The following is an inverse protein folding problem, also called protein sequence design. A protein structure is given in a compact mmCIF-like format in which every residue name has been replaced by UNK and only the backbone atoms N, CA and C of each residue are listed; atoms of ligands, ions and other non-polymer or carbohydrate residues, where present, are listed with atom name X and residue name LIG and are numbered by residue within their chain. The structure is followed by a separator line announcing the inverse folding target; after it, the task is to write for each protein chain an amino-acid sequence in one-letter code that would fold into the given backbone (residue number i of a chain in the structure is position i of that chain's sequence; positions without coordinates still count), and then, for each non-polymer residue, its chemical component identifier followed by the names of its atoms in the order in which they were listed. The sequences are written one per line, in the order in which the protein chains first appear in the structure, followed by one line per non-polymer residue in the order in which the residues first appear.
data_IF_417355376661
#
_entry.id   IF_417355376661
#
_cell.length_a   1.000
_cell.length_b   1.000
_cell.length_c   1.000
_cell.angle_alpha   90.00
_cell.angle_beta   90.00
_cell.angle_gamma   90.00
#
_symmetry.space_group_name_H-M   'P 1'
#
loop_
_entity.id
_entity.type
_entity.pdbx_description
1 polymer ?
#
# COMPACT_ATOMS: atom_id res chain seq x y z
N UNK A 1 -3.78 1.73 -20.60
CA UNK A 1 -4.82 2.78 -20.02
C UNK A 1 -5.18 1.47 -19.16
N UNK A 2 -5.76 1.61 -17.90
CA UNK A 2 -6.80 1.30 -16.86
C UNK A 2 -8.43 1.90 -16.59
N UNK A 3 -8.87 1.54 -17.06
CA UNK A 3 -10.53 2.51 -16.60
C UNK A 3 -11.49 1.54 -16.46
N UNK A 4 -12.27 2.00 -14.88
CA UNK A 4 -12.76 1.26 -14.48
C UNK A 4 -14.18 2.05 -14.34
N UNK A 5 -15.63 1.85 -15.16
CA UNK A 5 -16.48 2.00 -15.07
C UNK A 5 -17.59 1.68 -14.00
N UNK A 6 -18.10 3.02 -13.16
CA UNK A 6 -19.41 2.52 -12.51
C UNK A 6 -20.46 3.00 -12.80
N UNK A 7 -21.50 2.35 -12.54
CA UNK A 7 -22.39 2.48 -11.67
C UNK A 7 -23.14 3.32 -11.20
N UNK A 8 -24.03 3.91 -10.61
CA UNK A 8 -24.63 3.95 -9.19
C UNK A 8 -24.39 3.47 -8.24
N UNK A 9 -25.29 1.70 -8.18
CA UNK A 9 -25.36 1.40 -7.85
C UNK A 9 -23.89 0.96 -6.65
N UNK A 10 -22.24 0.81 -7.35
CA UNK A 10 -21.02 0.37 -7.51
C UNK A 10 -20.77 1.03 -5.98
N UNK A 11 -21.12 2.70 -6.47
CA UNK A 11 -20.42 3.63 -5.51
C UNK A 11 -20.93 3.16 -3.92
N UNK A 12 -22.13 2.57 -3.34
CA UNK A 12 -22.86 2.29 -2.45
C UNK A 12 -21.79 1.35 -2.37
N UNK A 13 -21.40 0.29 -3.25
CA UNK A 13 -20.95 -0.92 -2.51
C UNK A 13 -19.32 -0.68 -3.02
N UNK A 14 -18.69 0.50 -2.54
CA UNK A 14 -17.06 0.50 -2.30
C UNK A 14 -16.64 0.67 -0.89
N UNK A 15 -15.45 -0.27 -1.10
CA UNK A 15 -14.62 -0.60 0.40
C UNK A 15 -13.41 -0.20 0.03
N UNK A 16 -12.83 0.18 1.43
CA UNK A 16 -11.55 0.51 1.21
C UNK A 16 -10.72 -1.10 2.21
N UNK A 17 -10.23 -1.28 2.16
CA UNK A 17 -9.30 -2.52 2.70
C UNK A 17 -8.85 -1.86 4.00
N UNK A 18 -9.15 -2.56 5.13
CA UNK A 18 -8.97 -2.10 6.37
C UNK A 18 -6.92 -2.30 6.71
N UNK A 19 -6.73 -3.75 6.47
CA UNK A 19 -5.46 -4.31 6.84
C UNK A 19 -4.61 -4.27 5.04
N UNK A 20 -3.42 -4.57 5.06
CA UNK A 20 -2.05 -4.85 4.43
C UNK A 20 -3.07 -6.19 3.97
N UNK A 21 -3.28 -6.22 2.36
CA UNK A 21 -3.14 -7.93 1.72
C UNK A 21 -2.04 -8.37 1.67
N UNK A 22 -1.70 -9.28 2.15
CA UNK A 22 -0.87 -9.82 2.05
C UNK A 22 -0.31 -10.94 0.76
N UNK A 23 -1.18 -11.08 0.24
CA UNK A 23 -0.48 -11.64 -1.10
C UNK A 23 0.07 -10.20 -2.47
N UNK A 24 -0.98 -9.28 -2.11
CA UNK A 24 -0.54 -8.41 -2.76
C UNK A 24 0.55 -7.47 -2.82
N UNK A 25 1.11 -7.61 -1.22
CA UNK A 25 2.13 -7.34 -0.87
C UNK A 25 3.17 -8.02 -1.07
N UNK A 26 3.17 -9.01 -1.20
CA UNK A 26 4.52 -9.87 -1.77
C UNK A 26 4.43 -10.29 -3.28
N UNK A 27 2.99 -9.44 -4.01
CA UNK A 27 3.68 -9.76 -5.30
C UNK A 27 4.36 -8.23 -5.89
N UNK A 28 4.13 -7.24 -4.77
CA UNK A 28 4.55 -5.67 -4.84
C UNK A 28 6.08 -5.69 -4.52
N UNK A 29 6.29 -6.44 -2.99
CA UNK A 29 7.40 -6.62 -2.69
C UNK A 29 8.81 -7.33 -3.83
N UNK A 30 7.84 -8.67 -4.34
CA UNK A 30 9.16 -8.89 -5.35
C UNK A 30 9.20 -7.90 -6.36
N UNK A 31 8.14 -7.22 -6.94
CA UNK A 31 8.48 -6.26 -7.70
C UNK A 31 9.24 -5.38 -7.47
N UNK A 32 9.91 -5.11 -6.27
CA UNK A 32 10.66 -4.02 -5.70
C UNK A 32 12.04 -5.04 -5.46
N UNK A 33 12.57 -6.00 -5.69
CA UNK A 33 13.40 -6.78 -5.79
C UNK A 33 13.56 -6.93 -6.80
N UNK A 34 13.12 -7.26 -8.18
CA UNK A 34 13.32 -7.21 -9.56
C UNK A 34 13.80 -5.81 -10.08
N UNK A 35 13.40 -5.14 -9.72
CA UNK A 35 13.20 -3.17 -10.43
C UNK A 35 14.45 -2.69 -9.65
N UNK A 36 14.37 -1.29 -10.52
CA UNK A 36 14.63 0.29 -9.99
C UNK A 36 14.01 1.03 -9.69
N UNK A 37 12.94 1.75 -9.89
CA UNK A 37 12.71 2.41 -9.85
C UNK A 37 11.76 2.09 -8.17
N UNK A 38 11.64 3.82 -7.58
CA UNK A 38 11.34 3.37 -6.21
C UNK A 38 12.65 3.15 -5.31
N UNK A 39 13.57 2.27 -5.67
CA UNK A 39 14.82 1.30 -4.86
C UNK A 39 15.16 2.42 -3.77
N UNK A 40 15.20 3.84 -3.67
CA UNK A 40 16.03 4.84 -2.63
C UNK A 40 14.67 4.40 -1.59
N UNK A 41 13.37 4.80 -1.78
CA UNK A 41 12.76 4.24 -0.78
C UNK A 41 12.59 2.83 0.16
N UNK A 42 13.11 2.30 -0.70
CA UNK A 42 13.42 0.58 -0.07
C UNK A 42 14.76 0.41 0.20
N UNK A 43 15.47 1.08 -0.01
CA UNK A 43 16.78 0.57 -0.08
C UNK A 43 17.27 -0.51 0.90
N UNK A 44 16.93 0.78 2.17
CA UNK A 44 17.33 -0.67 3.55
C UNK A 44 16.63 -1.87 3.63
N UNK A 45 15.61 -1.87 3.11
CA UNK A 45 14.87 -2.98 3.16
C UNK A 45 15.21 -3.96 1.86
N UNK A 46 15.26 -3.10 0.55
CA UNK A 46 15.93 -4.39 -0.55
C UNK A 46 17.44 -5.33 0.30
N UNK A 47 18.04 -4.24 0.75
CA UNK A 47 19.44 -4.81 0.99
C UNK A 47 19.48 -5.86 2.61
N UNK A 48 18.53 -5.52 3.39
CA UNK A 48 18.00 -6.41 4.71
C UNK A 48 17.57 -7.36 3.73
N UNK A 49 16.68 -7.97 3.09
CA UNK A 49 15.63 -8.97 2.25
C UNK A 49 16.81 -9.72 1.71
N UNK A 50 17.82 -8.96 1.23
CA UNK A 50 18.59 -10.05 -0.27
C UNK A 50 19.60 -10.83 0.66
N UNK A 51 19.71 -10.12 1.74
CA UNK A 51 20.76 -10.54 2.99
C UNK A 51 19.98 -12.03 3.51
N UNK A 52 18.47 -11.54 4.38
CA UNK A 52 18.05 -12.92 4.47
C UNK A 52 17.36 -13.96 3.98
N UNK A 53 17.06 -14.06 2.68
CA UNK A 53 16.76 -14.67 1.13
C UNK A 53 18.36 -15.93 1.34
N UNK A 54 19.39 -14.75 1.23
CA UNK A 54 21.03 -15.81 1.12
C UNK A 54 21.08 -16.43 2.11
N UNK A 55 20.69 -15.86 3.53
CA UNK A 55 21.03 -17.03 4.87
C UNK A 55 20.16 -17.69 4.92
N UNK A 56 18.68 -17.76 4.65
CA UNK A 56 17.55 -19.02 4.32
C UNK A 56 17.96 -19.87 2.91
N UNK A 57 18.49 -19.33 1.99
CA UNK A 57 18.75 -20.47 0.95
C UNK A 57 17.06 -20.08 0.05
N UNK A 58 16.42 -19.14 0.28
CA UNK A 58 15.61 -19.28 -0.14
C UNK A 58 15.77 -18.25 -1.85
N UNK A 59 16.68 -17.83 -1.67
CA UNK A 59 16.93 -17.28 -3.14
C UNK A 59 16.73 -18.05 -4.11
N UNK A 60 16.84 -19.46 -4.60
CA UNK A 60 16.97 -20.42 -5.70
C UNK A 60 15.24 -20.24 -5.95
N UNK A 61 14.81 -20.28 -4.73
CA UNK A 61 13.14 -20.48 -4.92
C UNK A 61 12.22 -19.38 -5.03
N UNK A 62 12.85 -18.13 -4.90
CA UNK A 62 12.56 -16.68 -5.40
C UNK A 62 12.79 -16.42 -7.08
N UNK A 63 14.00 -17.24 -7.44
CA UNK A 63 14.35 -17.06 -8.41
C UNK A 63 13.95 -18.06 -10.19
N UNK A 64 13.57 -19.25 -9.02
CA UNK A 64 13.20 -20.38 -10.28
C UNK A 64 11.59 -20.64 -10.45
N UNK A 65 10.65 -19.83 -8.97
CA UNK A 65 9.50 -20.06 -8.82
C UNK A 65 8.90 -19.25 -9.33
N UNK A 66 8.85 -17.68 -7.85
CA UNK A 66 8.38 -17.06 -7.74
C UNK A 66 8.43 -15.86 -8.58
N UNK A 67 9.70 -15.53 -8.63
CA UNK A 67 10.41 -14.44 -9.91
C UNK A 67 9.32 -14.72 -11.40
N UNK A 68 9.51 -15.69 -11.62
CA UNK A 68 9.43 -15.99 -13.27
C UNK A 68 7.27 -16.41 -13.41
N UNK A 69 6.74 -16.49 -12.21
CA UNK A 69 5.47 -16.32 -11.36
C UNK A 69 4.77 -15.05 -11.21
N UNK A 70 5.81 -14.16 -11.26
CA UNK A 70 5.30 -12.54 -10.58
C UNK A 70 6.18 -11.96 -11.18
N UNK A 71 5.91 -11.77 -12.34
CA UNK A 71 7.04 -10.83 -12.77
C UNK A 71 6.63 -9.39 -13.30
N UNK A 72 7.85 -8.61 -13.02
CA UNK A 72 7.21 -7.09 -13.08
C UNK A 72 7.20 -6.67 -14.59
N UNK A 73 6.12 -5.53 -13.74
CA UNK A 73 5.32 -4.82 -15.58
C UNK A 73 4.95 -5.74 -16.47
N UNK A 74 4.55 -7.46 -16.49
CA UNK A 74 3.47 -7.73 -17.11
C UNK A 74 2.50 -8.59 -16.26
N UNK A 75 1.86 -9.42 -17.08
CA UNK A 75 0.72 -10.13 -16.38
C UNK A 75 1.39 -11.41 -15.38
N UNK A 76 0.41 -11.27 -14.31
CA UNK A 76 0.81 -12.29 -13.62
C UNK A 76 -0.61 -13.14 -13.11
N UNK A 77 -0.81 -14.63 -12.72
CA UNK A 77 -1.85 -14.97 -12.47
C UNK A 77 -2.70 -14.66 -11.12
N UNK A 78 -4.02 -14.31 -11.80
CA UNK A 78 -4.94 -13.52 -10.75
C UNK A 78 -4.85 -14.63 -9.32
N UNK A 79 -4.81 -16.10 -9.68
CA UNK A 79 -5.36 -17.09 -8.72
C UNK A 79 -4.02 -16.74 -7.43
N UNK A 80 -3.06 -16.08 -7.53
CA UNK A 80 -2.28 -15.89 -6.36
C UNK A 80 -2.45 -15.10 -5.53
N UNK A 81 -3.58 -13.91 -5.95
CA UNK A 81 -4.03 -13.16 -5.53
C UNK A 81 -5.22 -13.08 -5.17
N UNK A 82 -5.96 -14.14 -4.16
CA UNK A 82 -7.47 -14.42 -4.09
C UNK A 82 -8.26 -13.38 -3.29
N UNK A 83 -9.45 -13.34 -3.53
CA UNK A 83 -10.21 -12.29 -2.80
C UNK A 83 -10.19 -12.50 -1.23
N UNK A 84 -10.04 -13.94 -0.68
CA UNK A 84 -10.26 -14.57 0.45
C UNK A 84 -9.01 -13.81 1.32
N UNK A 85 -8.08 -13.47 0.58
CA UNK A 85 -6.79 -13.00 1.25
C UNK A 85 -7.28 -11.73 1.80
N UNK A 86 -8.08 -11.13 2.02
CA UNK A 86 -8.85 -10.23 2.57
C UNK A 86 -9.11 -10.08 4.06
N UNK A 87 -9.53 -12.02 4.27
CA UNK A 87 -9.59 -12.27 5.94
C UNK A 87 -8.00 -12.80 6.48
N UNK A 88 -6.78 -12.30 5.95
CA UNK A 88 -5.59 -12.99 5.72
C UNK A 88 -5.03 -13.86 5.16
N UNK A 89 -3.24 -14.55 5.71
CA UNK A 89 -2.67 -15.24 5.13
C UNK A 89 -3.16 -16.33 4.33
N UNK A 90 -3.70 -17.21 5.81
CA UNK A 90 -3.94 -18.49 5.90
C UNK A 90 -5.07 -18.55 4.70
N UNK A 91 -6.26 -17.61 5.22
CA UNK A 91 -7.36 -17.74 4.02
C UNK A 91 -7.04 -17.71 2.36
N UNK A 92 -6.07 -17.19 2.23
CA UNK A 92 -5.59 -16.76 0.82
C UNK A 92 -4.56 -18.18 -0.07
N UNK A 93 -3.87 -18.49 1.25
CA UNK A 93 -2.95 -20.23 0.94
C UNK A 93 -4.34 -21.12 0.71
N UNK A 94 -5.43 -21.00 1.51
CA UNK A 94 -6.42 -22.26 1.28
C UNK A 94 -6.95 -21.89 -0.21
N UNK A 95 -7.35 -20.69 -0.36
CA UNK A 95 -8.06 -20.59 -1.66
C UNK A 95 -6.88 -20.94 -2.70
N UNK A 96 -5.46 -20.63 -2.61
CA UNK A 96 -4.78 -21.21 -3.87
C UNK A 96 -4.27 -22.66 -3.63
N UNK A 97 -4.62 -23.34 -2.64
CA UNK A 97 -4.73 -24.77 -2.47
C UNK A 97 -6.20 -25.36 -3.18
N UNK A 98 -7.08 -24.49 -2.99
CA UNK A 98 -8.60 -25.32 -3.99
C UNK A 98 -9.05 -24.89 -5.52
N UNK A 99 -7.69 -23.79 -5.75
CA UNK A 99 -8.03 -23.53 -7.67
C UNK A 99 -7.82 -24.56 -8.11
N UNK A 100 -8.63 -24.47 -9.06
CA UNK A 100 -8.89 -25.77 -9.78
C UNK A 100 -7.62 -25.99 -10.98
N UNK A 101 -7.40 -27.03 -11.26
CA UNK A 101 -6.26 -27.52 -12.18
C UNK A 101 -6.23 -26.19 -13.77
N UNK A 102 -7.56 -26.59 -13.57
CA UNK A 102 -8.17 -25.43 -15.07
C UNK A 102 -7.43 -24.34 -15.34
N UNK A 103 -7.95 -23.77 -13.91
CA UNK A 103 -7.81 -21.91 -13.70
C UNK A 103 -6.66 -22.17 -13.78
N UNK A 104 -6.06 -22.86 -12.87
CA UNK A 104 -4.42 -22.73 -13.34
C UNK A 104 -3.84 -22.47 -14.23
N UNK A 105 -3.57 -23.51 -14.81
CA UNK A 105 -3.31 -23.95 -16.45
C UNK A 105 -3.76 -22.57 -16.90
N UNK A 106 -5.19 -22.45 -17.35
CA UNK A 106 -5.45 -21.08 -18.29
C UNK A 106 -4.95 -19.80 -18.08
N UNK A 107 -4.24 -19.64 -16.75
CA UNK A 107 -3.78 -18.48 -16.38
C UNK A 107 -2.30 -18.36 -16.58
N UNK A 108 -1.46 -19.58 -16.10
CA UNK A 108 -0.55 -20.14 -16.77
C UNK A 108 0.46 -19.75 -18.25
N UNK A 109 -1.30 -20.16 -18.85
CA UNK A 109 -0.57 -20.18 -20.22
C UNK A 109 -1.51 -18.50 -21.00
N UNK A 110 -1.52 -17.64 -19.98
CA UNK A 110 -1.57 -16.13 -20.47
C UNK A 110 -0.64 -15.78 -20.00
N UNK A 111 0.09 -16.33 -19.11
CA UNK A 111 1.58 -15.97 -18.54
C UNK A 111 2.76 -16.13 -19.59
N UNK A 112 2.54 -17.13 -20.20
CA UNK A 112 3.72 -18.22 -20.93
C UNK A 112 3.49 -16.95 -22.33
N UNK A 113 2.40 -16.43 -22.69
CA UNK A 113 2.37 -15.77 -24.09
C UNK A 113 3.00 -14.73 -23.80
N UNK A 114 2.44 -14.07 -22.73
CA UNK A 114 3.67 -12.61 -22.39
C UNK A 114 4.75 -12.48 -21.77
N UNK A 115 4.82 -13.29 -21.07
CA UNK A 115 6.46 -13.06 -20.20
C UNK A 115 7.43 -14.70 -20.85
N UNK A 116 6.90 -15.49 -21.61
CA UNK A 116 7.57 -16.75 -21.96
C UNK A 116 8.51 -17.27 -20.76
N UNK A 117 7.64 -17.64 -19.45
CA UNK A 117 8.15 -18.67 -18.55
C UNK A 117 8.27 -20.59 -19.10
N UNK A 118 8.13 -20.79 -19.96
CA UNK A 118 7.95 -22.28 -20.17
C UNK A 118 7.47 -22.97 -19.51
N UNK A 119 7.20 -24.26 -19.86
CA UNK A 119 6.87 -25.07 -18.95
C UNK A 119 6.87 -25.47 -17.80
N UNK A 120 7.66 -24.91 -17.04
CA UNK A 120 8.47 -25.29 -15.70
C UNK A 120 7.05 -24.53 -14.61
N UNK A 121 6.24 -23.67 -14.78
CA UNK A 121 5.73 -23.94 -14.07
C UNK A 121 4.27 -24.47 -14.08
N UNK A 122 4.25 -24.61 -14.90
CA UNK A 122 2.82 -25.54 -15.38
C UNK A 122 2.50 -27.03 -13.97
N UNK A 123 3.68 -27.48 -13.09
CA UNK A 123 3.41 -28.00 -12.35
C UNK A 123 2.87 -27.56 -10.79
N UNK A 124 2.42 -26.38 -11.22
CA UNK A 124 1.52 -25.41 -10.09
C UNK A 124 0.20 -25.96 -10.27
N UNK A 125 -0.79 -26.68 -11.73
CA UNK A 125 -1.67 -27.18 -11.52
C UNK A 125 -2.01 -28.44 -10.77
N UNK A 126 -0.91 -29.19 -9.86
CA UNK A 126 -0.97 -30.09 -9.25
C UNK A 126 -0.91 -29.82 -8.01
N UNK A 127 -1.95 -30.28 -7.65
CA UNK A 127 -1.58 -30.04 -6.14
C UNK A 127 -0.81 -29.86 -5.33
N UNK A 128 -0.07 -31.06 -5.45
CA UNK A 128 1.79 -30.48 -5.35
C UNK A 128 2.16 -29.74 -5.17
N UNK A 129 2.42 -29.20 -6.27
CA UNK A 129 2.98 -27.62 -6.72
C UNK A 129 2.29 -27.15 -6.36
N UNK A 130 1.45 -26.90 -6.31
CA UNK A 130 0.25 -25.81 -5.09
C UNK A 130 0.80 -25.46 -3.51
N UNK A 131 1.10 -27.02 -2.78
CA UNK A 131 1.77 -26.55 -1.75
C UNK A 131 2.93 -26.38 -1.46
N UNK A 132 4.19 -26.67 -3.05
CA UNK A 132 5.40 -26.45 -2.81
C UNK A 132 5.08 -24.49 -3.39
N UNK A 133 4.32 -23.75 -3.62
CA UNK A 133 3.74 -22.54 -4.09
C UNK A 133 3.70 -21.98 -2.95
N UNK A 134 2.45 -22.61 -2.33
CA UNK A 134 2.14 -22.17 -0.66
C UNK A 134 3.22 -21.89 0.67
N UNK A 135 4.09 -22.90 0.25
CA UNK A 135 4.90 -22.70 1.34
C UNK A 135 6.18 -21.87 0.84
N UNK A 136 6.52 -21.49 -0.37
CA UNK A 136 7.47 -20.92 -0.87
C UNK A 136 6.73 -19.15 -0.72
N UNK A 137 5.52 -19.10 -0.52
CA UNK A 137 5.03 -17.53 -0.61
C UNK A 137 4.91 -17.35 1.24
N UNK A 138 4.74 -18.47 1.99
CA UNK A 138 5.13 -18.59 3.59
C UNK A 138 6.46 -17.87 3.90
N UNK A 139 6.83 -18.34 3.21
CA UNK A 139 8.94 -18.60 3.04
C UNK A 139 8.87 -17.35 3.52
N UNK A 140 8.47 -16.68 1.99
CA UNK A 140 9.11 -15.40 1.54
C UNK A 140 8.16 -14.54 2.64
N UNK A 141 7.19 -14.38 2.52
CA UNK A 141 6.00 -13.28 3.91
C UNK A 141 6.96 -13.30 5.02
N UNK A 142 7.50 -14.53 5.45
CA UNK A 142 8.29 -14.64 6.76
C UNK A 142 9.02 -13.99 6.77
N UNK A 143 9.99 -13.63 5.63
CA UNK A 143 11.72 -13.23 5.54
C UNK A 143 11.00 -11.95 5.04
N UNK A 144 10.69 -11.80 4.37
CA UNK A 144 10.24 -9.91 3.53
C UNK A 144 9.24 -9.37 3.92
N UNK A 145 8.03 -9.69 4.47
CA UNK A 145 7.51 -8.93 4.83
C UNK A 145 7.19 -8.62 6.74
N UNK A 146 6.71 -10.22 7.04
CA UNK A 146 6.64 -10.24 8.68
C UNK A 146 7.34 -8.56 9.48
N UNK A 147 8.84 -8.14 8.96
CA UNK A 147 9.67 -7.81 9.80
C UNK A 147 9.49 -6.27 9.90
N UNK A 148 8.24 -6.03 8.63
CA UNK A 148 8.52 -4.74 8.43
C UNK A 148 6.60 -4.62 8.42
N UNK A 149 5.59 -5.28 8.69
CA UNK A 149 4.57 -5.47 8.70
C UNK A 149 3.58 -4.58 9.76
N UNK A 150 4.30 -3.77 10.96
CA UNK A 150 3.75 -2.50 11.61
C UNK A 150 3.71 -1.56 11.49
N UNK A 151 5.01 -0.84 10.27
CA UNK A 151 5.20 -0.17 9.56
C UNK A 151 4.28 0.02 8.24
N UNK A 152 4.50 -0.94 7.89
CA UNK A 152 3.10 -1.12 6.69
C UNK A 152 2.12 -1.00 6.75
N UNK A 153 1.62 -1.53 7.50
CA UNK A 153 -0.12 -1.65 8.22
C UNK A 153 -0.16 0.51 9.19
N UNK A 154 0.87 0.61 9.42
CA UNK A 154 1.06 2.19 10.09
C UNK A 154 0.64 3.24 8.70
N UNK A 155 1.23 2.87 7.73
CA UNK A 155 1.15 3.26 6.17
C UNK A 155 -0.32 3.13 5.91
N UNK A 156 -0.08 2.31 6.12
CA UNK A 156 -2.22 1.50 4.97
C UNK A 156 -3.35 2.92 6.36
N UNK A 157 -2.92 2.42 7.80
CA UNK A 157 -3.84 3.33 8.21
C UNK A 157 -3.28 5.06 7.83
N UNK A 158 -2.49 5.84 7.74
CA UNK A 158 -2.39 6.39 7.42
C UNK A 158 -2.88 7.28 6.33
N UNK A 159 -3.26 6.43 5.05
CA UNK A 159 -3.60 6.54 3.96
C UNK A 159 -5.11 6.60 3.96
N UNK A 160 -5.90 5.26 4.69
CA UNK A 160 -7.17 4.80 5.33
C UNK A 160 -8.06 6.63 6.02
N UNK A 161 -7.24 7.09 6.76
CA UNK A 161 -7.67 8.56 7.59
C UNK A 161 -7.45 9.70 6.48
N UNK A 162 -6.49 9.96 5.43
CA UNK A 162 -6.76 10.64 4.47
C UNK A 162 -7.94 10.27 3.73
N UNK A 163 -8.36 9.24 3.22
CA UNK A 163 -9.51 8.36 2.23
C UNK A 163 -10.75 8.98 3.52
N UNK A 164 -10.60 8.79 4.60
CA UNK A 164 -11.86 8.95 5.66
C UNK A 164 -12.13 10.65 5.36
N UNK A 165 -10.78 11.06 5.13
CA UNK A 165 -11.18 12.73 5.51
C UNK A 165 -12.48 12.84 4.66
N UNK A 166 -11.30 12.48 2.95
CA UNK A 166 -11.76 13.18 1.75
C UNK A 166 -13.56 12.41 1.61
N UNK A 167 -13.81 11.35 1.73
CA UNK A 167 -14.95 10.65 2.39
C UNK A 167 -16.06 11.92 2.97
N UNK A 168 -15.80 12.24 4.01
CA UNK A 168 -16.21 13.24 4.92
C UNK A 168 -17.23 14.42 4.51
N UNK A 169 -15.77 14.95 3.91
CA UNK A 169 -15.64 16.60 3.10
C UNK A 169 -16.41 16.87 1.67
N UNK A 170 -15.96 15.64 1.07
CA UNK A 170 -16.80 15.48 -0.29
C UNK A 170 -17.38 14.49 -1.31
N UNK A 171 -18.33 13.21 -0.15
CA UNK A 171 -18.37 12.67 -0.13
C UNK A 171 -17.65 11.22 -0.93
N UNK A 172 -18.51 10.35 -2.10
CA UNK A 172 -17.95 9.01 -2.75
C UNK A 172 -16.81 9.77 -3.42
N UNK A 173 -17.09 10.41 -4.36
CA UNK A 173 -16.47 11.14 -5.09
C UNK A 173 -15.00 12.11 -4.49
N UNK A 174 -15.93 12.39 -3.16
CA UNK A 174 -14.07 13.26 -2.97
C UNK A 174 -13.42 12.41 -2.53
N UNK A 175 -13.66 10.91 -1.79
CA UNK A 175 -12.40 10.02 -1.81
C UNK A 175 -11.89 9.68 -3.12
N UNK A 176 -12.90 9.30 -4.08
CA UNK A 176 -11.88 8.91 -5.32
C UNK A 176 -11.36 9.84 -5.95
N UNK A 177 -11.31 11.27 -5.83
CA UNK A 177 -10.41 12.39 -6.37
C UNK A 177 -9.50 12.38 -5.53
N UNK A 178 -9.55 11.97 -4.29
CA UNK A 178 -8.21 11.99 -3.13
C UNK A 178 -7.10 11.01 -3.74
N UNK A 179 -7.40 10.09 -4.47
CA UNK A 179 -6.84 8.40 -5.04
C UNK A 179 -5.76 9.43 -6.31
N UNK A 180 -5.78 10.44 -6.38
CA UNK A 180 -5.00 11.24 -7.60
C UNK A 180 -3.13 11.49 -6.73
N UNK A 181 -2.63 11.17 -7.34
CA UNK A 181 -2.34 11.13 -9.27
C UNK A 181 -2.64 9.67 -9.44
N UNK A 182 -2.40 8.71 -8.60
CA UNK A 182 -2.15 7.11 -9.31
C UNK A 182 -3.70 6.92 -9.49
N UNK A 183 -4.76 6.81 -8.96
CA UNK A 183 -6.03 7.02 -10.44
C UNK A 183 -6.77 8.25 -10.09
N UNK A 184 -7.64 8.62 -11.47
CA UNK A 184 -8.10 9.86 -11.77
C UNK A 184 -9.06 9.89 -12.03
N UNK A 185 -10.24 10.46 -10.91
CA UNK A 185 -12.08 10.52 -11.13
C UNK A 185 -12.07 11.36 -12.50
N UNK A 186 -12.39 10.94 -13.01
CA UNK A 186 -13.52 11.45 -14.28
C UNK A 186 -14.87 10.54 -14.27
N UNK A 187 -15.78 11.51 -13.93
CA UNK A 187 -16.95 10.64 -13.27
C UNK A 187 -17.57 10.20 -14.20
N UNK A 188 -18.03 8.66 -15.03
CA UNK A 188 -18.05 7.76 -14.34
C UNK A 188 -16.94 7.01 -14.13
N UNK A 189 -16.12 7.44 -14.17
CA UNK A 189 -14.71 6.34 -14.73
C UNK A 189 -13.74 6.48 -14.11
N UNK A 190 -12.87 5.90 -13.44
CA UNK A 190 -11.67 5.93 -12.45
C UNK A 190 -10.22 5.62 -13.83
N UNK A 191 -9.43 6.17 -13.93
CA UNK A 191 -8.47 5.62 -15.14
C UNK A 191 -7.24 6.22 -14.15
N UNK A 192 -6.49 4.71 -14.49
CA UNK A 192 -4.99 5.15 -14.62
C UNK A 192 -3.87 4.77 -15.69
N UNK A 193 -3.09 5.11 -15.68
CA UNK A 193 -1.49 4.83 -16.62
C UNK A 193 -1.77 3.19 -16.16
N UNK A 194 -1.43 2.06 -17.14
CA UNK A 194 -1.26 0.95 -16.99
C UNK A 194 -0.59 0.42 -18.34
N UNK A 195 -0.11 -1.13 -18.03
CA UNK A 195 1.26 -1.39 -19.32
C UNK A 195 0.16 -1.59 -20.55
N UNK A 196 -1.19 -1.82 -20.22
CA UNK A 196 -1.86 -2.30 -21.72
C UNK A 196 -3.60 -1.82 -21.54
N UNK A 197 -4.27 -2.03 -21.90
CA UNK A 197 -5.84 -1.69 -21.94
C UNK A 197 -6.42 -2.52 -21.13
N UNK A 198 -6.89 -1.98 -20.24
CA UNK A 198 -7.76 -2.60 -19.25
C UNK A 198 -9.40 -1.74 -19.26
N UNK A 199 -10.54 -2.25 -19.32
CA UNK A 199 -11.63 -2.33 -19.04
C UNK A 199 -12.02 -2.37 -17.85
N UNK A 200 -12.82 -2.43 -16.90
CA UNK A 200 -13.70 -3.12 -16.12
C UNK A 200 -15.04 -2.22 -15.80
N UNK A 201 -15.83 -3.40 -16.18
CA UNK A 201 -17.30 -2.86 -15.95
C UNK A 201 -17.67 -3.19 -14.48
N UNK A 202 -18.11 -2.48 -13.67
CA UNK A 202 -18.78 -2.58 -11.88
C UNK A 202 -19.75 -3.77 -12.21
N UNK A 203 -20.48 -3.13 -13.38
CA UNK A 203 -22.39 -3.88 -13.09
C UNK A 203 -22.98 -4.14 -12.03
N UNK A 204 -22.58 -3.09 -10.71
CA UNK A 204 -23.21 -3.42 -9.58
C UNK A 204 -22.86 -4.20 -8.59
N UNK A 205 -21.35 -4.40 -9.24
CA UNK A 205 -20.64 -5.62 -8.38
C UNK A 205 -19.94 -4.65 -6.56
N UNK A 206 -19.67 -3.41 -7.44
CA UNK A 206 -18.90 -2.57 -6.52
C UNK A 206 -17.49 -2.58 -6.39
N UNK A 207 -16.48 -1.99 -6.21
CA UNK A 207 -15.16 -2.16 -5.80
C UNK A 207 -14.59 -1.99 -4.35
N UNK A 208 -13.07 -2.70 -4.21
CA UNK A 208 -12.45 -2.70 -3.42
C UNK A 208 -11.39 -2.37 -3.20
N UNK A 209 -11.20 -1.32 -2.98
CA UNK A 209 -9.53 -0.30 -2.98
C UNK A 209 -8.68 -0.96 -2.03
N UNK A 210 -7.54 -1.39 -2.32
CA UNK A 210 -6.54 -2.14 -1.63
C UNK A 210 -5.09 -1.26 -1.47
N UNK A 211 -5.01 0.16 -0.49
CA UNK A 211 -3.89 0.57 -0.36
C UNK A 211 -2.72 -0.51 0.00
N UNK A 212 -1.56 -0.17 -0.54
CA UNK A 212 -0.60 -0.61 -0.72
C UNK A 212 0.72 -0.40 -0.17
N UNK A 213 1.72 -0.86 0.56
CA UNK A 213 2.92 -0.26 1.03
C UNK A 213 3.93 -0.18 -0.24
N UNK A 214 4.10 -1.65 -0.60
CA UNK A 214 4.93 -2.00 -1.92
C UNK A 214 4.62 -1.49 -3.42
N UNK A 215 3.40 -1.13 -3.35
CA UNK A 215 2.79 -0.73 -4.52
C UNK A 215 3.51 0.54 -4.55
N UNK A 216 3.82 0.97 -6.22
CA UNK A 216 4.76 1.61 -6.53
C UNK A 216 4.41 2.61 -8.21
N UNK A 217 3.81 4.17 -8.11
CA UNK A 217 3.75 4.57 -8.98
C UNK A 217 2.28 4.53 -9.69
N UNK A 218 2.43 3.07 -10.42
CA UNK A 218 0.94 2.79 -11.01
C UNK A 218 -0.04 1.88 -10.00
N UNK A 219 -1.51 1.91 -9.88
CA UNK A 219 -2.22 0.56 -9.21
C UNK A 219 -2.03 -0.78 -10.78
N UNK A 220 -2.63 -1.61 -9.35
CA UNK A 220 -2.77 -3.02 -9.98
C UNK A 220 -4.23 -3.15 -10.07
N UNK A 221 -4.71 -4.14 -11.16
CA UNK A 221 -6.34 -4.84 -10.67
C UNK A 221 -6.17 -6.13 -11.33
N UNK A 222 -7.40 -6.56 -10.93
CA UNK A 222 -7.29 -8.03 -11.54
C UNK A 222 -7.42 -8.17 -13.07
N UNK A 223 -6.31 -9.62 -13.89
CA UNK A 223 -6.52 -9.47 -15.51
C UNK A 223 -7.72 -9.71 -15.58
N UNK A 224 -8.60 -10.59 -15.29
CA UNK A 224 -9.75 -10.77 -15.13
C UNK A 224 -10.79 -10.42 -15.11
N UNK A 225 -11.39 -9.64 -15.71
CA UNK A 225 -12.68 -8.90 -15.49
C UNK A 225 -14.12 -9.34 -14.35
N UNK A 226 -14.18 -10.42 -14.83
CA UNK A 226 -15.30 -11.38 -14.15
C UNK A 226 -14.84 -11.48 -12.68
N UNK A 227 -13.52 -11.54 -11.97
CA UNK A 227 -13.58 -11.69 -10.68
C UNK A 227 -14.01 -10.35 -9.49
N UNK A 228 -13.98 -10.28 -8.75
CA UNK A 228 -14.57 -9.48 -7.96
C UNK A 228 -13.73 -8.27 -7.40
N UNK A 229 -14.19 -7.17 -8.53
CA UNK A 229 -13.64 -6.17 -8.68
C UNK A 229 -12.30 -5.36 -7.87
N UNK A 230 -10.93 -5.33 -7.81
CA UNK A 230 -10.38 -4.97 -6.66
C UNK A 230 -9.23 -4.16 -7.40
N UNK A 231 -8.71 -3.23 -7.04
CA UNK A 231 -7.71 -2.20 -7.61
C UNK A 231 -6.59 -1.84 -6.41
N UNK A 232 -5.34 -2.56 -6.15
CA UNK A 232 -4.30 -2.60 -5.48
C UNK A 232 -3.69 -0.92 -5.84
N UNK A 233 -3.75 -0.40 -4.81
CA UNK A 233 -3.15 1.09 -5.23
C UNK A 233 -1.82 1.62 -3.90
N UNK A 234 -1.01 2.30 -4.51
CA UNK A 234 -0.22 2.95 -3.60
C UNK A 234 -0.71 3.92 -2.60
N UNK A 235 -0.07 3.47 -1.34
CA UNK A 235 -0.16 4.59 -0.33
C UNK A 235 0.28 6.13 -0.32
N UNK A 236 -0.12 6.84 0.03
CA UNK A 236 0.67 8.15 -0.03
C UNK A 236 1.91 7.69 1.06
N UNK A 237 2.77 8.67 0.50
CA UNK A 237 4.36 9.19 1.02
C UNK A 237 4.29 10.85 1.08
N UNK A 238 4.72 10.94 1.93
CA UNK A 238 5.21 12.35 1.97
C UNK A 238 6.30 12.58 1.23
N UNK A 239 7.45 11.87 0.61
CA UNK A 239 8.02 12.32 -0.36
C UNK A 239 7.70 12.58 -1.73
N UNK A 240 6.55 12.84 -2.21
CA UNK A 240 6.25 12.76 -3.81
C UNK A 240 5.53 14.00 -3.39
N UNK A 241 5.16 14.88 -2.50
CA UNK A 241 4.79 16.19 -2.04
C UNK A 241 5.94 16.87 -1.37
N UNK A 242 7.02 16.98 -2.60
CA UNK A 242 7.98 18.05 -2.90
C UNK A 242 8.46 18.44 -1.40
N UNK A 243 8.65 17.96 -0.46
CA UNK A 243 8.39 18.28 0.78
C UNK A 243 9.79 18.27 2.19
N UNK A 244 10.93 17.50 1.08
CA UNK A 244 12.63 18.05 1.61
C UNK A 244 12.73 19.57 2.02
N UNK A 245 11.68 20.44 1.37
CA UNK A 245 12.11 21.95 1.85
C UNK A 245 11.03 22.22 2.90
N UNK A 246 9.81 21.81 3.01
CA UNK A 246 9.06 21.73 3.80
C UNK A 246 9.40 20.63 5.73
N UNK A 247 10.30 19.98 5.61
CA UNK A 247 10.93 19.82 6.59
C UNK A 247 11.99 20.63 7.47
N UNK A 248 12.46 20.97 6.75
CA UNK A 248 13.15 22.25 7.33
C UNK A 248 12.65 23.04 8.51
N UNK A 249 11.53 24.05 8.33
CA UNK A 249 11.27 24.98 9.32
C UNK A 249 10.50 24.50 10.23
N UNK A 250 9.91 23.44 10.40
CA UNK A 250 9.11 23.33 11.46
C UNK A 250 9.87 22.32 12.23
N UNK A 251 11.25 21.50 11.92
CA UNK A 251 12.19 20.46 12.49
C UNK A 251 13.05 21.51 13.21
N UNK A 252 13.51 22.43 12.39
CA UNK A 252 14.03 23.91 13.50
C UNK A 252 13.38 24.37 14.56
N UNK A 253 11.97 24.61 14.45
CA UNK A 253 10.96 24.87 15.52
C UNK A 253 10.96 24.16 16.35
N UNK A 254 10.67 22.59 15.93
CA UNK A 254 10.23 22.04 17.10
C UNK A 254 11.19 20.53 17.29
N UNK A 255 12.08 20.85 16.93
CA UNK A 255 13.24 19.67 16.53
C UNK A 255 12.58 18.43 15.92
N UNK A 256 13.22 17.46 14.98
CA UNK A 256 12.96 16.76 14.02
C UNK A 256 12.01 15.59 14.47
N UNK A 257 12.07 15.02 15.66
CA UNK A 257 10.67 13.42 16.14
C UNK A 257 9.47 14.15 15.98
N UNK A 258 9.64 15.68 16.55
CA UNK A 258 8.60 16.29 17.44
C UNK A 258 7.71 16.84 16.05
N UNK A 259 8.59 17.37 15.10
CA UNK A 259 7.99 17.99 13.74
C UNK A 259 6.94 16.86 12.96
N UNK A 260 7.64 15.48 13.06
CA UNK A 260 7.13 14.23 12.37
C UNK A 260 6.10 13.57 13.24
N UNK A 261 6.38 13.33 14.25
CA UNK A 261 5.17 13.47 15.05
C UNK A 261 3.52 14.38 14.89
N UNK A 262 4.05 15.51 15.01
CA UNK A 262 2.67 16.70 15.04
C UNK A 262 2.64 16.32 13.64
N UNK A 263 2.80 16.22 12.38
CA UNK A 263 2.63 16.35 10.79
C UNK A 263 1.55 14.80 11.12
N UNK A 264 1.94 13.56 11.71
CA UNK A 264 1.51 12.21 11.42
C UNK A 264 0.25 12.41 12.17
N UNK A 265 0.04 13.15 13.00
CA UNK A 265 -1.48 13.05 13.98
C UNK A 265 -2.35 14.07 12.97
N UNK A 266 -2.37 14.61 11.71
CA UNK A 266 -3.30 15.05 10.85
C UNK A 266 -3.51 14.02 10.45
N UNK A 267 -3.38 12.36 10.57
CA UNK A 267 -4.00 11.01 10.08
C UNK A 267 -4.82 10.59 11.29
N UNK A 268 -4.73 11.04 12.45
CA UNK A 268 -5.47 10.35 13.73
C UNK A 268 -4.66 9.36 14.23
N UNK A 269 -3.40 9.34 15.01
CA UNK A 269 -2.71 8.01 14.98
C UNK A 269 -2.45 7.67 16.72
N UNK A 270 -2.79 6.42 16.73
CA UNK A 270 -2.11 5.89 18.18
C UNK A 270 -0.53 6.14 18.51
N UNK A 271 -0.68 6.37 20.15
CA UNK A 271 1.34 6.91 20.17
C UNK A 271 1.98 5.66 19.61
N UNK A 272 1.48 4.76 19.55
CA UNK A 272 1.99 3.03 19.14
C UNK A 272 2.64 3.34 17.66
N UNK A 273 1.99 3.85 16.73
CA UNK A 273 2.05 4.09 15.25
C UNK A 273 3.12 5.28 15.63
N UNK A 274 2.69 6.46 16.11
CA UNK A 274 3.51 7.84 15.77
C UNK A 274 5.08 7.42 16.60
N UNK A 275 5.43 6.47 17.31
CA UNK A 275 6.91 6.08 17.85
C UNK A 275 7.19 5.28 16.85
N UNK A 276 6.59 4.25 16.29
CA UNK A 276 7.34 3.72 15.31
C UNK A 276 7.62 4.65 13.80
N UNK A 277 6.67 5.60 13.48
CA UNK A 277 6.77 6.83 12.52
C UNK A 277 8.00 7.62 12.62
N UNK A 278 8.23 7.88 14.04
CA UNK A 278 9.57 8.59 14.28
C UNK A 278 10.62 8.37 14.58
N UNK A 279 10.62 6.79 14.51
CA UNK A 279 11.89 5.64 15.02
C UNK A 279 12.28 6.46 16.85
N UNK A 280 10.90 6.40 17.60
CA UNK A 280 11.93 6.66 18.75
C UNK A 280 10.92 5.79 19.90
N UNK A 281 11.08 5.70 20.48
CA UNK A 281 10.60 4.81 22.09
C UNK A 281 9.17 4.99 22.02
N UNK A 282 7.89 4.56 22.88
CA UNK A 282 6.69 4.67 23.33
C UNK A 282 6.32 5.86 24.17
N UNK A 283 7.53 6.07 24.92
CA UNK A 283 7.33 7.13 26.04
C UNK A 283 7.78 7.83 25.69
N UNK A 284 9.43 8.12 25.05
CA UNK A 284 9.77 9.70 24.17
C UNK A 284 8.68 10.29 23.10
N UNK A 285 7.81 9.02 22.30
CA UNK A 285 6.65 9.51 21.53
C UNK A 285 5.27 10.41 22.73
N UNK A 286 5.21 9.54 23.85
CA UNK A 286 4.15 10.03 24.34
C UNK A 286 4.48 10.93 25.50
N UNK A 287 5.59 11.30 25.61
CA UNK A 287 6.41 12.62 25.84
C UNK A 287 6.45 13.73 25.34
N UNK A 288 6.52 13.52 23.96
CA UNK A 288 6.50 14.43 22.56
C UNK A 288 4.97 14.70 22.96
N UNK A 289 3.89 13.93 22.44
CA UNK A 289 2.54 14.00 22.34
C UNK A 289 2.34 15.12 23.40
N UNK A 290 2.60 14.49 24.59
CA UNK A 290 2.33 16.00 25.93
C UNK A 290 2.84 17.19 25.43
N UNK A 291 3.64 17.40 25.68
CA UNK A 291 4.41 18.51 25.04
C UNK A 291 3.66 19.20 24.02
N UNK A 292 3.45 18.30 22.87
CA UNK A 292 2.24 19.24 22.00
C UNK A 292 0.82 19.19 22.22
N UNK A 293 0.43 18.51 22.86
CA UNK A 293 -0.68 18.65 23.77
C UNK A 293 -1.15 19.70 24.91
N UNK A 294 -0.12 20.14 25.20
CA UNK A 294 0.02 21.19 26.61
C UNK A 294 -0.40 22.48 25.65
N UNK A 295 0.70 22.68 24.68
CA UNK A 295 0.74 23.50 23.67
C UNK A 295 -0.29 23.56 22.83
N UNK A 296 -1.46 23.24 23.26
CA UNK A 296 -2.90 22.99 22.36
C UNK A 296 -2.74 22.96 20.96
N UNK A 297 -1.24 21.94 19.88
CA UNK A 297 -1.15 22.14 18.71
C UNK A 297 -1.76 20.18 18.75
N UNK A 298 -2.01 19.76 19.36
CA UNK A 298 -2.95 18.05 19.48
C UNK A 298 -3.67 17.78 20.34
N UNK A 299 -5.11 17.48 19.99
CA UNK A 299 -5.77 16.82 20.84
C UNK A 299 -5.76 15.51 20.72
N UNK A 300 -6.12 14.91 22.43
CA UNK A 300 -6.65 13.62 21.99
C UNK A 300 -7.91 12.74 22.62
N UNK A 301 -8.15 12.11 21.14
CA UNK A 301 -9.53 11.56 21.58
C UNK A 301 -9.62 10.19 21.47
N UNK A 302 -10.38 9.69 22.71
CA UNK A 302 -10.00 7.92 23.15
C UNK A 302 -11.63 7.72 22.49
N UNK A 303 -11.19 6.67 21.70
CA UNK A 303 -12.36 5.91 20.77
C UNK A 303 -12.23 4.30 21.16
N UNK A 304 -12.96 3.45 21.82
CA UNK A 304 -13.32 2.34 22.54
C UNK A 304 -11.46 2.24 23.12
N UNK A 305 -11.13 1.57 22.63
CA UNK A 305 -9.70 0.38 23.40
C UNK A 305 -8.59 1.53 22.96
N UNK A 306 -8.56 2.52 21.83
CA UNK A 306 -7.24 3.17 21.30
C UNK A 306 -7.73 4.51 21.68
N UNK A 307 -6.29 5.18 21.86
CA UNK A 307 -6.06 6.43 22.51
C UNK A 307 -5.54 6.95 20.52
N UNK A 308 -6.49 7.89 20.38
CA UNK A 308 -6.07 8.58 18.99
C UNK A 308 -5.31 10.16 19.13
N UNK A 309 -4.28 10.77 18.37
CA UNK A 309 -4.14 11.53 18.31
C UNK A 309 -4.91 12.90 17.14
N UNK A 310 -5.15 13.76 17.72
CA UNK A 310 -5.41 14.67 16.23
C UNK A 310 -4.83 15.84 16.19
N UNK A 311 -4.65 16.52 14.79
CA UNK A 311 -4.69 17.77 15.17
C UNK A 311 -5.74 18.65 15.86
N UNK A 312 -5.30 19.91 16.59
CA UNK A 312 -6.09 21.34 17.01
C UNK A 312 -6.13 21.79 15.17
N UNK A 313 -7.11 23.21 15.52
CA UNK A 313 -6.86 23.98 14.44
C UNK A 313 -5.59 24.69 14.38
N UNK A 314 -5.09 25.11 15.65
CA UNK A 314 -4.00 25.52 15.87
C UNK A 314 -2.87 24.85 15.35
N UNK A 315 -2.62 23.17 15.43
CA UNK A 315 -1.56 22.84 15.07
C UNK A 315 -1.86 22.44 13.54
N UNK A 316 -2.97 22.08 12.96
CA UNK A 316 -3.26 22.40 11.32
C UNK A 316 -2.82 23.40 10.31
N UNK A 317 -2.99 25.13 11.21
CA UNK A 317 -2.42 25.68 10.91
C UNK A 317 -1.21 25.77 10.94
N UNK A 318 -0.61 25.25 12.39
CA UNK A 318 1.25 25.86 11.90
C UNK A 318 1.75 24.59 11.02
N UNK A 319 0.73 23.09 10.48
CA UNK A 319 1.93 22.54 9.88
C UNK A 319 1.36 22.72 8.14
N UNK A 320 0.34 23.68 8.03
CA UNK A 320 -0.11 24.37 6.81
C UNK A 320 0.83 25.60 6.26
N UNK A 321 1.11 26.27 7.61
CA UNK A 321 1.97 27.61 7.12
C UNK A 321 3.53 27.42 6.81
N UNK A 322 3.90 25.99 7.53
CA UNK A 322 5.11 26.05 7.64
C UNK A 322 5.31 24.76 5.89
N UNK A 323 4.27 24.58 5.31
CA UNK A 323 4.07 24.36 3.96
C UNK A 323 3.71 25.31 2.72
N UNK A 324 3.33 26.20 3.30
CA UNK A 324 2.65 27.49 2.69
C UNK A 324 4.22 28.22 2.16
N UNK A 325 5.31 28.39 3.42
CA UNK A 325 6.20 28.90 3.23
C UNK A 325 7.85 28.58 2.81
N UNK A 326 7.58 26.92 2.66
CA UNK A 326 8.15 25.99 1.89
C UNK A 326 8.08 26.46 0.17
N UNK A 327 6.96 26.52 -0.18
CA UNK A 327 6.21 26.51 -2.01
C UNK A 327 6.78 28.10 -1.90
N UNK A 328 6.72 28.96 -1.47
CA UNK A 328 7.09 30.32 -1.76
C UNK A 328 8.20 30.61 -2.05
N UNK A 329 9.05 30.09 -2.02
CA UNK A 329 10.51 30.36 -1.79
C UNK A 329 11.21 31.40 -1.37
N UNK A 330 12.54 31.08 -0.56
CA UNK A 330 12.59 32.60 0.14
C UNK A 330 13.78 33.33 -0.44
N UNK A 331 13.10 34.42 -1.81
CA UNK A 331 14.20 35.38 -2.03
C UNK A 331 13.65 36.46 -0.52
N UNK A 332 14.87 36.33 -0.29
CA UNK A 332 15.18 38.02 0.61
C UNK A 332 16.85 37.64 0.40
N UNK A 333 17.67 38.58 -0.21
CA UNK A 333 18.54 39.05 0.26
C UNK A 333 18.38 39.77 1.41
N UNK A 334 19.55 40.58 2.07
CA UNK A 334 20.30 40.66 3.05
C UNK A 334 21.66 40.58 3.64
#
# INVERSE_FOLDING_TARGET
MLRIFFTHEDLAKMRVATTCDPFWEIVFSLHRLQGRPGRWAYAGWIRSVRARLADTGLDRIVRSMLGPLLPRKSYFPDFVTPAEAQHGFDAGAEAILAASERLVLDELAKLDRVHGTGTRLRRLADPDGRRELVSALRAYHAVAIKPVEELMQARVDADRAVRARALLDGGVEGLLRSLAPALRWKPPVLEAEYPGNLDIHLDGRGLRLVPSYFCWGQPVSMADPELPPVVAYPVVRDQESGSTRAEAPLSRLLGQSRALILRATAAGMTTGELARLAGVSPATASHHLSVLRDNGLVSTVRNANMTLHTLTPAGANLVRSARSMADAGFSSQV
#
